data_IF_554630940685
#
_entry.id   IF_554630940685
#
_cell.length_a   1.000
_cell.length_b   1.000
_cell.length_c   1.000
_cell.angle_alpha   90.00
_cell.angle_beta   90.00
_cell.angle_gamma   90.00
#
_symmetry.space_group_name_H-M   'P 1'
#
loop_
_entity.id
_entity.type
_entity.pdbx_description
1 polymer ?
#
# COMPACT_ATOMS: atom_id res chain seq x y z
N UNK A 1 -1.33 16.32 -23.50
CA UNK A 1 -0.68 15.28 -22.35
C UNK A 1 0.69 15.64 -22.31
N UNK A 2 1.27 15.85 -21.23
CA UNK A 2 2.85 15.63 -21.38
C UNK A 2 3.63 14.53 -21.99
N UNK A 3 4.66 14.81 -22.84
CA UNK A 3 5.09 13.68 -23.24
C UNK A 3 6.31 13.04 -22.16
N UNK A 4 6.53 13.97 -21.08
CA UNK A 4 7.00 13.10 -19.79
C UNK A 4 6.79 12.78 -18.72
N UNK A 5 7.16 11.58 -18.18
CA UNK A 5 6.59 11.26 -16.66
C UNK A 5 7.59 11.42 -15.45
N UNK A 6 6.95 11.72 -14.39
CA UNK A 6 7.74 12.30 -13.52
C UNK A 6 9.22 11.15 -13.09
N UNK A 7 9.31 9.88 -13.39
CA UNK A 7 10.72 9.25 -12.77
C UNK A 7 10.94 8.49 -14.03
N UNK A 8 11.25 8.81 -15.34
CA UNK A 8 11.01 8.43 -16.47
C UNK A 8 12.14 8.27 -16.39
N UNK A 9 13.51 8.96 -16.11
CA UNK A 9 14.36 9.01 -16.01
C UNK A 9 15.58 8.09 -15.20
N UNK A 10 14.64 7.43 -14.33
CA UNK A 10 15.06 6.22 -13.18
C UNK A 10 15.00 5.19 -13.39
N UNK A 11 16.00 4.32 -13.38
CA UNK A 11 16.45 2.84 -14.04
C UNK A 11 16.51 1.86 -11.71
N UNK A 12 15.35 1.07 -11.98
CA UNK A 12 15.04 0.41 -10.69
C UNK A 12 15.38 -1.34 -10.62
N UNK A 13 16.23 -1.25 -10.13
CA UNK A 13 16.67 -3.14 -10.02
C UNK A 13 15.04 -3.54 -8.75
N UNK A 14 14.43 -4.24 -8.83
CA UNK A 14 13.44 -5.14 -8.27
C UNK A 14 13.49 -6.03 -8.23
N UNK A 15 14.19 -6.27 -6.73
CA UNK A 15 14.64 -8.03 -6.21
C UNK A 15 13.32 -8.09 -5.54
N UNK A 16 12.49 -7.79 -5.28
CA UNK A 16 11.26 -7.95 -3.99
C UNK A 16 10.16 -8.88 -4.66
N UNK A 17 9.62 -9.20 -3.71
CA UNK A 17 8.72 -10.52 -3.68
C UNK A 17 7.63 -10.40 -2.66
N UNK A 18 6.61 -10.86 -2.63
CA UNK A 18 4.84 -10.97 -2.30
C UNK A 18 4.24 -9.38 -2.50
N UNK A 19 4.12 -8.34 -1.44
CA UNK A 19 3.17 -7.30 -1.43
C UNK A 19 4.06 -5.89 -1.22
N UNK A 20 4.73 -5.60 -0.23
CA UNK A 20 5.09 -4.70 0.24
C UNK A 20 6.47 -3.73 -0.60
N UNK A 21 7.33 -4.22 -0.82
CA UNK A 21 8.64 -3.78 -1.81
C UNK A 21 7.77 -3.84 -3.43
N UNK A 22 6.96 -4.96 -3.89
CA UNK A 22 6.33 -5.03 -5.11
C UNK A 22 5.40 -3.81 -5.13
N UNK A 23 5.24 -3.44 -4.30
CA UNK A 23 3.60 -2.48 -3.80
C UNK A 23 4.73 -0.70 -4.63
N UNK A 24 5.47 -0.96 -3.55
CA UNK A 24 6.67 0.48 -3.57
C UNK A 24 7.39 0.25 -5.58
N UNK A 25 7.71 -0.58 -5.85
CA UNK A 25 8.09 -0.47 -7.48
C UNK A 25 7.04 -0.90 -8.07
N UNK A 26 5.75 -1.14 -7.94
CA UNK A 26 4.94 -0.35 -8.70
C UNK A 26 4.39 0.82 -9.16
N UNK A 27 4.37 2.05 -7.52
CA UNK A 27 3.89 3.12 -7.88
C UNK A 27 5.57 3.63 -8.81
N UNK A 28 6.22 3.63 -8.10
CA UNK A 28 7.63 3.95 -9.17
C UNK A 28 7.46 4.04 -10.59
N UNK A 29 6.86 2.35 -10.86
CA UNK A 29 6.89 2.35 -12.31
C UNK A 29 5.74 3.03 -12.90
N UNK A 30 4.43 3.15 -11.98
CA UNK A 30 3.39 4.04 -12.22
C UNK A 30 3.72 5.55 -12.58
N UNK A 31 4.62 6.22 -11.79
CA UNK A 31 5.23 7.40 -12.08
C UNK A 31 6.17 7.45 -13.19
N UNK A 32 6.33 6.47 -14.02
CA UNK A 32 7.41 5.96 -15.19
C UNK A 32 8.71 5.90 -15.08
N UNK A 33 9.09 5.58 -13.71
CA UNK A 33 10.30 4.52 -13.50
C UNK A 33 10.51 3.28 -14.49
N UNK A 34 11.88 2.99 -15.20
CA UNK A 34 12.41 1.70 -15.77
C UNK A 34 12.05 1.07 -14.60
N UNK A 35 11.23 0.22 -14.54
CA UNK A 35 11.84 -1.34 -13.30
C UNK A 35 11.43 -2.33 -14.17
N UNK A 36 12.89 -2.81 -13.29
CA UNK A 36 13.36 -3.96 -13.96
C UNK A 36 13.30 -4.87 -12.89
N UNK A 37 12.03 -6.13 -12.56
CA UNK A 37 11.96 -7.14 -11.69
C UNK A 37 12.81 -7.82 -12.42
N UNK A 38 13.72 -8.62 -10.89
CA UNK A 38 14.28 -9.63 -11.31
C UNK A 38 13.58 -10.86 -10.04
N UNK A 39 13.29 -11.87 -10.80
CA UNK A 39 13.11 -13.19 -10.54
C UNK A 39 14.51 -14.10 -10.21
N UNK A 40 13.53 -15.00 -9.40
CA UNK A 40 14.57 -16.60 -9.74
C UNK A 40 14.02 -17.17 -11.01
N UNK A 41 14.57 -17.88 -11.66
CA UNK A 41 14.05 -18.86 -12.76
C UNK A 41 13.57 -19.76 -12.21
N UNK A 42 13.28 -20.36 -11.32
CA UNK A 42 12.20 -21.34 -11.35
C UNK A 42 10.90 -21.29 -9.98
N UNK A 43 9.90 -20.91 -10.35
CA UNK A 43 8.62 -20.41 -9.41
C UNK A 43 8.32 -18.71 -9.39
N UNK A 44 9.66 -18.11 -10.06
CA UNK A 44 9.54 -16.79 -9.71
C UNK A 44 8.96 -15.83 -8.38
N UNK A 45 8.25 -15.10 -8.30
CA UNK A 45 7.76 -14.75 -7.12
C UNK A 45 6.68 -15.21 -6.64
N UNK A 46 6.45 -15.82 -5.22
CA UNK A 46 5.67 -16.60 -4.63
C UNK A 46 3.82 -15.63 -5.06
N UNK A 47 3.84 -14.52 -5.20
CA UNK A 47 2.68 -14.31 -6.19
C UNK A 47 1.78 -14.74 -7.05
N UNK A 48 2.53 -15.19 -7.81
CA UNK A 48 2.20 -16.07 -8.66
C UNK A 48 1.17 -17.36 -8.69
N UNK A 49 1.64 -17.62 -7.33
CA UNK A 49 0.96 -18.53 -6.81
C UNK A 49 0.06 -18.45 -5.67
N UNK A 50 -0.58 -16.89 -6.01
CA UNK A 50 -1.50 -16.20 -4.96
C UNK A 50 -3.07 -16.46 -5.59
N UNK A 51 -4.09 -16.20 -4.80
CA UNK A 51 -5.19 -15.99 -5.08
C UNK A 51 -5.24 -14.73 -5.47
N UNK A 52 -6.21 -14.26 -6.28
CA UNK A 52 -7.08 -14.74 -7.03
C UNK A 52 -6.83 -15.42 -8.09
N UNK A 53 -7.19 -16.49 -8.58
CA UNK A 53 -6.68 -16.85 -9.52
C UNK A 53 -7.90 -16.66 -11.09
N UNK A 54 -7.48 -16.70 -12.69
CA UNK A 54 -7.98 -16.80 -13.17
C UNK A 54 -8.09 -18.16 -13.67
N UNK A 55 -9.41 -19.30 -13.83
CA UNK A 55 -9.15 -20.58 -13.38
C UNK A 55 -8.48 -21.16 -14.88
N UNK A 56 -8.79 -20.81 -16.00
CA UNK A 56 -8.12 -20.89 -17.01
C UNK A 56 -7.66 -19.50 -17.85
N UNK A 57 -6.08 -19.03 -17.88
CA UNK A 57 -6.11 -18.49 -18.75
C UNK A 57 -6.23 -18.58 -20.24
N UNK A 58 -6.15 -17.52 -21.17
CA UNK A 58 -5.50 -17.63 -22.19
C UNK A 58 -5.17 -19.11 -23.15
N UNK A 59 -4.11 -19.33 -22.17
CA UNK A 59 -3.02 -20.73 -22.67
C UNK A 59 -3.59 -22.38 -21.72
N UNK A 60 -4.84 -21.62 -21.41
CA UNK A 60 -5.41 -22.95 -20.52
C UNK A 60 -5.08 -23.85 -19.13
N UNK A 61 -4.13 -22.99 -18.59
CA UNK A 61 -3.66 -22.73 -17.40
C UNK A 61 -4.34 -21.37 -16.45
N UNK A 62 -3.74 -22.47 -15.11
CA UNK A 62 -4.15 -21.36 -13.94
C UNK A 62 -3.43 -20.29 -13.75
N UNK A 63 -3.82 -18.97 -13.55
CA UNK A 63 -2.89 -17.76 -13.65
C UNK A 63 -3.12 -16.51 -12.63
N UNK A 64 -2.09 -16.40 -11.85
CA UNK A 64 -2.40 -14.99 -11.02
C UNK A 64 -2.91 -14.02 -11.28
N UNK A 65 -4.35 -13.36 -10.69
CA UNK A 65 -4.70 -11.82 -11.11
C UNK A 65 -4.03 -11.07 -9.89
N UNK A 66 -3.67 -11.77 -8.78
CA UNK A 66 -2.64 -11.09 -7.75
C UNK A 66 -1.32 -10.44 -8.42
N UNK A 67 -1.05 -11.20 -8.97
CA UNK A 67 0.72 -11.36 -9.52
C UNK A 67 0.47 -9.65 -10.70
N UNK A 68 -0.79 -9.90 -11.22
CA UNK A 68 -0.57 -8.99 -12.75
C UNK A 68 -1.59 -7.79 -11.73
N UNK A 69 -1.99 -7.65 -10.41
CA UNK A 69 -2.16 -6.41 -10.34
C UNK A 69 -0.93 -5.55 -9.76
N UNK A 70 -0.06 -6.19 -9.10
CA UNK A 70 1.09 -5.75 -8.62
C UNK A 70 2.60 -5.64 -8.88
N UNK A 71 2.37 -6.17 -10.15
CA UNK A 71 3.47 -5.90 -11.25
C UNK A 71 3.16 -5.54 -12.81
N UNK A 72 2.24 -4.78 -12.72
CA UNK A 72 2.44 -4.20 -13.80
C UNK A 72 3.38 -3.31 -14.02
N UNK A 73 3.43 -2.69 -15.38
CA UNK A 73 4.18 -1.71 -15.56
C UNK A 73 5.84 -1.82 -15.54
N UNK A 74 6.28 -3.40 -15.38
CA UNK A 74 7.50 -3.76 -14.61
C UNK A 74 8.08 -4.59 -15.91
N UNK A 75 9.14 -4.67 -16.51
CA UNK A 75 9.48 -5.41 -16.81
C UNK A 75 10.38 -6.77 -16.46
N UNK A 76 9.94 -7.82 -16.83
CA UNK A 76 10.13 -9.05 -15.62
C UNK A 76 11.54 -9.99 -16.67
N UNK A 77 12.67 -10.03 -15.53
CA UNK A 77 13.77 -11.09 -15.73
C UNK A 77 14.18 -12.35 -15.07
N UNK A 78 14.86 -12.99 -14.96
CA UNK A 78 14.97 -14.15 -14.29
C UNK A 78 16.59 -14.15 -13.92
N UNK A 79 17.04 -14.76 -13.04
CA UNK A 79 18.73 -14.76 -12.40
C UNK A 79 18.62 -15.24 -11.46
N UNK A 80 19.50 -15.76 -11.31
CA UNK A 80 20.01 -16.65 -10.16
C UNK A 80 21.13 -16.07 -9.30
N UNK A 81 20.96 -15.36 -8.34
CA UNK A 81 22.13 -14.81 -7.54
C UNK A 81 22.63 -15.32 -6.79
N UNK A 82 22.23 -16.76 -6.43
CA UNK A 82 23.41 -18.08 -5.78
C UNK A 82 24.20 -18.40 -6.84
N UNK A 83 24.30 -18.67 -7.64
CA UNK A 83 25.28 -18.91 -9.51
C UNK A 83 26.41 -17.15 -9.36
N UNK A 84 27.84 -17.74 -9.35
CA UNK A 84 28.92 -16.86 -9.56
C UNK A 84 28.18 -15.56 -10.29
N UNK A 85 28.30 -16.29 -11.98
CA UNK A 85 27.70 -15.65 -13.25
C UNK A 85 26.78 -14.76 -12.69
N UNK A 86 25.70 -14.83 -12.09
CA UNK A 86 24.31 -14.59 -11.55
C UNK A 86 24.83 -13.21 -10.68
N UNK A 87 25.75 -13.04 -9.96
CA UNK A 87 26.02 -12.16 -9.10
C UNK A 87 26.68 -11.14 -9.68
N UNK A 88 27.92 -11.57 -10.94
CA UNK A 88 28.33 -10.82 -11.70
C UNK A 88 27.53 -9.73 -12.59
N UNK A 89 26.34 -10.56 -13.09
CA UNK A 89 25.66 -10.03 -13.93
C UNK A 89 24.71 -8.79 -12.91
N UNK A 90 24.49 -9.23 -12.26
CA UNK A 90 23.80 -8.53 -10.94
C UNK A 90 24.64 -7.08 -10.75
N UNK A 91 25.79 -7.17 -10.50
CA UNK A 91 26.48 -6.17 -10.31
C UNK A 91 26.99 -5.07 -12.11
N UNK A 92 26.86 -5.65 -12.68
CA UNK A 92 26.95 -5.17 -14.52
C UNK A 92 25.39 -4.46 -14.19
N UNK A 93 24.10 -4.93 -13.60
CA UNK A 93 22.85 -3.76 -13.91
C UNK A 93 23.44 -2.66 -12.86
N UNK A 94 24.06 -2.96 -11.36
CA UNK A 94 23.96 -1.63 -10.12
C UNK A 94 24.81 -0.81 -11.37
N UNK A 95 25.72 -1.13 -11.84
CA UNK A 95 26.76 0.41 -12.70
C UNK A 95 25.82 1.21 -13.32
N UNK A 96 24.50 0.91 -14.22
CA UNK A 96 23.95 1.60 -14.80
C UNK A 96 22.13 1.64 -13.75
N UNK A 97 21.92 1.31 -13.07
CA UNK A 97 21.07 1.44 -11.83
C UNK A 97 21.22 2.65 -10.93
N UNK A 98 19.96 3.37 -10.88
CA UNK A 98 20.04 4.32 -9.63
C UNK A 98 19.10 3.58 -8.53
N UNK A 99 18.49 2.73 -8.67
CA UNK A 99 18.01 2.54 -7.07
C UNK A 99 17.62 0.54 -7.38
N UNK A 100 18.46 -0.09 -6.17
CA UNK A 100 18.50 -1.52 -6.04
C UNK A 100 17.26 -1.53 -4.97
N UNK A 101 16.05 -2.27 -4.89
CA UNK A 101 14.65 -2.42 -3.83
C UNK A 101 14.94 -3.94 -3.53
N UNK A 102 14.69 -4.31 -2.55
CA UNK A 102 14.64 -5.76 -2.00
C UNK A 102 13.42 -5.79 -0.81
N UNK A 103 13.48 -6.85 0.08
CA UNK A 103 12.27 -7.30 0.67
C UNK A 103 12.73 -8.13 1.35
N UNK A 104 14.03 -9.01 1.55
CA UNK A 104 14.89 -10.12 2.35
C UNK A 104 14.57 -9.97 3.86
N UNK A 105 14.82 -11.48 4.53
CA UNK A 105 15.39 -11.11 5.79
C UNK A 105 16.67 -10.47 5.64
N UNK A 106 16.53 -9.63 6.39
CA UNK A 106 18.39 -8.82 6.85
C UNK A 106 19.06 -9.90 6.78
N UNK A 107 20.77 -9.31 5.86
CA UNK A 107 21.38 -10.07 5.91
C UNK A 107 21.52 -10.90 4.91
N UNK A 108 20.47 -11.64 3.90
CA UNK A 108 20.77 -12.30 2.82
C UNK A 108 21.27 -11.48 1.87
N UNK A 109 21.28 -10.12 1.58
CA UNK A 109 22.40 -9.62 1.03
C UNK A 109 23.61 -9.26 0.98
N UNK A 110 23.85 -9.40 1.98
CA UNK A 110 25.38 -9.36 2.36
C UNK A 110 26.26 -10.73 2.51
N UNK A 111 24.55 -11.65 2.66
CA UNK A 111 25.43 -13.22 2.00
C UNK A 111 25.65 -13.84 1.30
N UNK A 112 25.39 -13.28 0.07
CA UNK A 112 25.16 -13.19 -1.18
C UNK A 112 26.23 -12.50 -1.93
N UNK A 113 26.70 -11.52 -0.82
CA UNK A 113 27.89 -10.08 -1.49
C UNK A 113 27.21 -9.32 -2.13
N UNK A 114 25.99 -9.11 -1.82
CA UNK A 114 25.07 -8.30 -2.51
C UNK A 114 24.86 -7.19 -1.70
N UNK A 115 25.37 -7.11 -1.00
CA UNK A 115 24.83 -6.06 0.17
C UNK A 115 25.37 -4.52 0.13
N UNK A 116 24.51 -3.56 0.84
CA UNK A 116 24.82 -1.98 0.16
C UNK A 116 25.74 -1.33 0.35
N UNK A 117 26.53 -2.33 1.53
CA UNK A 117 28.21 -1.87 1.19
C UNK A 117 29.17 -1.97 0.07
N UNK A 118 29.76 -3.17 -0.70
CA UNK A 118 29.51 -3.63 -1.86
C UNK A 118 28.93 -2.65 -2.93
N UNK A 119 27.54 -2.85 -2.98
CA UNK A 119 27.03 -2.39 -4.54
C UNK A 119 27.29 -0.67 -4.48
N UNK A 120 27.51 -0.02 -3.32
CA UNK A 120 28.29 1.39 -2.89
C UNK A 120 29.39 1.75 -3.76
N UNK A 121 29.87 0.74 -3.56
CA UNK A 121 31.51 0.65 -3.86
C UNK A 121 31.27 0.86 -5.87
N UNK A 122 30.56 -0.32 -6.00
CA UNK A 122 29.94 -0.47 -7.81
C UNK A 122 29.80 1.07 -7.96
N UNK A 123 28.83 1.89 -7.32
CA UNK A 123 28.09 3.07 -8.21
C UNK A 123 27.41 3.65 -6.94
N UNK A 124 28.62 4.86 -6.48
CA UNK A 124 28.49 5.42 -5.23
C UNK A 124 27.31 6.41 -5.20
N UNK A 125 25.90 6.23 -6.43
CA UNK A 125 25.17 7.30 -6.57
C UNK A 125 23.77 5.85 -6.56
N UNK A 126 24.33 5.00 -5.88
CA UNK A 126 22.96 4.01 -5.97
C UNK A 126 22.06 4.27 -4.82
N UNK A 127 20.94 4.07 -4.83
CA UNK A 127 20.04 4.14 -3.76
C UNK A 127 19.85 3.02 -3.42
N UNK A 128 19.97 2.39 -1.89
CA UNK A 128 19.62 0.73 -1.24
C UNK A 128 18.28 0.88 -0.56
N UNK A 129 17.41 0.28 -0.95
CA UNK A 129 16.25 0.70 -0.72
C UNK A 129 15.68 -0.89 -0.12
N UNK A 130 15.54 -0.95 1.69
CA UNK A 130 15.46 -2.06 1.98
C UNK A 130 13.98 -2.05 2.86
N UNK A 131 13.03 -2.77 2.76
CA UNK A 131 11.70 -2.97 3.34
C UNK A 131 11.42 -5.00 4.13
N UNK A 132 11.55 -4.70 5.23
CA UNK A 132 11.15 -6.00 5.94
C UNK A 132 10.79 -5.94 7.19
N UNK A 133 10.14 -6.74 7.93
CA UNK A 133 9.47 -6.83 9.06
C UNK A 133 9.54 -5.98 10.02
N UNK A 134 10.95 -5.82 10.90
CA UNK A 134 11.48 -5.18 11.93
C UNK A 134 12.53 -4.26 11.38
N UNK A 135 13.37 -4.01 10.46
CA UNK A 135 13.95 -3.37 9.81
C UNK A 135 15.28 -3.67 9.84
N UNK A 136 16.17 -2.79 9.27
CA UNK A 136 18.04 -3.86 9.18
C UNK A 136 18.25 -3.75 10.63
N UNK A 137 18.29 -2.83 11.58
CA UNK A 137 18.76 -3.44 13.10
C UNK A 137 17.96 -3.34 14.12
N UNK A 138 18.25 -3.32 15.49
CA UNK A 138 17.43 -3.66 16.62
C UNK A 138 17.13 -4.63 17.19
N UNK A 139 16.68 -5.24 18.36
CA UNK A 139 16.93 -6.50 18.84
C UNK A 139 16.13 -7.95 17.93
N UNK A 140 15.03 -7.40 17.16
CA UNK A 140 14.34 -7.96 16.31
C UNK A 140 14.76 -8.21 14.90
N UNK A 141 15.68 -7.73 14.46
CA UNK A 141 16.07 -7.45 12.97
C UNK A 141 16.18 -8.92 11.98
N UNK A 142 16.76 -9.91 13.08
CA UNK A 142 16.44 -11.37 12.49
C UNK A 142 15.39 -11.97 12.16
N UNK A 143 14.62 -11.47 13.09
CA UNK A 143 13.03 -12.18 13.17
C UNK A 143 12.56 -12.13 11.76
N UNK A 144 12.09 -13.46 11.08
CA UNK A 144 10.93 -13.36 9.98
C UNK A 144 9.99 -12.61 10.53
N UNK A 145 9.36 -11.23 9.46
CA UNK A 145 8.21 -10.95 9.79
C UNK A 145 7.33 -10.94 8.61
N UNK A 146 6.11 -10.72 8.71
CA UNK A 146 5.04 -10.39 8.02
C UNK A 146 3.94 -9.05 8.76
N UNK A 147 3.06 -9.38 6.95
CA UNK A 147 2.21 -8.03 7.64
C UNK A 147 1.30 -8.34 9.12
N UNK A 148 0.70 -9.57 9.10
CA UNK A 148 0.56 -9.65 10.16
C UNK A 148 1.16 -9.24 11.84
N UNK A 149 2.28 -10.09 11.99
CA UNK A 149 2.97 -9.50 13.03
C UNK A 149 3.67 -7.99 13.01
N UNK A 150 3.79 -7.61 11.83
CA UNK A 150 3.70 -5.71 12.55
C UNK A 150 2.46 -5.20 12.83
N UNK A 151 1.16 -5.64 12.42
CA UNK A 151 -0.22 -5.11 12.88
C UNK A 151 -0.21 -5.72 14.27
N UNK A 152 0.01 -7.04 15.01
CA UNK A 152 0.07 -7.49 15.81
C UNK A 152 0.80 -6.70 17.06
N UNK A 153 2.37 -6.59 16.53
CA UNK A 153 3.21 -6.01 17.66
C UNK A 153 3.57 -4.53 17.33
N UNK A 154 3.57 -3.91 16.28
CA UNK A 154 3.18 -2.34 15.72
C UNK A 154 1.47 -1.83 16.70
N UNK A 155 0.86 -2.29 17.47
CA UNK A 155 0.21 -1.83 18.36
C UNK A 155 -1.48 -1.89 17.18
N UNK A 156 -1.31 -1.94 16.45
CA UNK A 156 -2.76 -1.61 15.37
C UNK A 156 -4.03 -2.45 15.90
N UNK A 157 -3.75 -3.88 16.07
CA UNK A 157 -4.48 -4.63 16.26
C UNK A 157 -5.41 -5.03 17.74
N UNK A 158 -4.44 -4.25 18.74
CA UNK A 158 -4.64 -4.09 20.08
C UNK A 158 -6.09 -2.89 19.65
N UNK A 159 -5.62 -2.04 19.12
CA UNK A 159 -6.96 -0.65 18.65
C UNK A 159 -7.93 -1.09 18.12
N UNK A 160 -8.06 -1.75 16.99
CA UNK A 160 -9.20 -2.13 16.05
C UNK A 160 -9.86 -3.57 16.40
N UNK A 161 -11.35 -3.47 16.24
CA UNK A 161 -12.15 -4.32 16.73
C UNK A 161 -13.55 -3.74 17.06
N UNK A 162 -14.30 -4.27 17.24
CA UNK A 162 -15.94 -3.84 17.64
C UNK A 162 -15.65 -3.56 19.42
N UNK A 163 -16.04 -2.25 19.59
CA UNK A 163 -16.17 -2.06 21.11
C UNK A 163 -16.42 -3.40 22.37
N UNK A 164 -15.19 -3.61 22.95
CA UNK A 164 -15.19 -5.11 23.81
C UNK A 164 -14.78 -6.36 23.51
N UNK A 165 -14.81 -6.25 21.58
CA UNK A 165 -14.26 -7.48 20.82
C UNK A 165 -12.79 -7.42 20.88
N UNK A 166 -12.21 -8.65 20.42
CA UNK A 166 -11.22 -9.18 20.08
C UNK A 166 -10.66 -8.55 19.30
N UNK A 167 -8.88 -7.97 19.60
CA UNK A 167 -8.15 -7.62 18.67
C UNK A 167 -8.13 -7.88 17.44
N UNK A 168 -8.55 -7.00 16.49
CA UNK A 168 -8.84 -7.67 14.90
C UNK A 168 -7.66 -7.27 14.16
N UNK A 169 -7.66 -7.70 13.12
CA UNK A 169 -6.69 -7.28 12.02
C UNK A 169 -7.28 -6.11 10.88
N UNK A 170 -6.72 -5.31 10.58
CA UNK A 170 -7.34 -4.73 9.54
C UNK A 170 -7.94 -5.60 8.33
N UNK A 171 -8.59 -5.77 7.47
CA UNK A 171 -9.21 -6.72 6.15
C UNK A 171 -8.05 -6.62 5.23
N UNK A 172 -7.21 -6.24 5.01
CA UNK A 172 -5.99 -5.99 4.14
C UNK A 172 -4.87 -5.59 4.89
N UNK A 173 -3.66 -6.20 3.84
CA UNK A 173 -2.30 -5.99 4.68
C UNK A 173 -1.60 -4.82 4.61
N UNK A 174 -2.66 -4.12 5.90
CA UNK A 174 -2.14 -2.48 6.07
C UNK A 174 -0.73 -2.32 6.52
N UNK A 175 0.06 -3.07 6.82
CA UNK A 175 1.67 -3.12 7.37
C UNK A 175 2.28 -3.46 6.02
N UNK A 176 1.90 -4.21 5.32
CA UNK A 176 2.85 -4.50 3.65
C UNK A 176 1.98 -2.97 3.22
N UNK A 177 1.36 -2.25 2.87
CA UNK A 177 0.79 -1.51 2.16
C UNK A 177 1.62 -0.34 2.90
N UNK A 178 1.42 0.36 3.98
CA UNK A 178 2.33 1.58 4.86
C UNK A 178 3.70 0.73 4.47
N UNK A 179 3.80 0.10 4.84
CA UNK A 179 5.92 0.27 4.48
C UNK A 179 6.46 -0.50 2.54
N UNK A 180 5.29 -0.14 2.09
CA UNK A 180 5.60 -0.29 0.92
C UNK A 180 5.42 1.53 0.51
N UNK A 181 4.57 2.38 0.96
CA UNK A 181 3.81 3.78 0.94
C UNK A 181 6.20 4.14 1.75
N UNK A 182 5.90 4.09 2.73
CA UNK A 182 6.61 4.33 3.48
C UNK A 182 8.51 3.98 2.79
N UNK A 183 8.64 3.21 2.55
CA UNK A 183 9.54 2.99 1.70
C UNK A 183 9.69 3.73 0.16
N UNK A 184 9.00 3.81 -0.62
CA UNK A 184 8.72 4.64 -1.86
C UNK A 184 8.92 5.84 -1.54
N UNK A 185 8.47 6.78 -0.41
CA UNK A 185 8.89 8.17 0.25
C UNK A 185 10.08 8.31 0.26
N UNK A 186 10.60 7.44 0.68
CA UNK A 186 12.09 7.23 1.32
C UNK A 186 13.49 7.46 -0.17
N UNK A 187 13.04 6.48 -0.96
CA UNK A 187 13.42 6.64 -2.15
C UNK A 187 13.08 7.53 -2.58
N UNK A 188 12.14 8.32 -2.85
CA UNK A 188 12.08 9.60 -3.37
C UNK A 188 12.89 10.81 -2.71
N UNK A 189 13.20 10.75 -1.32
CA UNK A 189 13.73 11.52 -0.44
C UNK A 189 15.12 11.63 -0.78
N UNK A 190 15.63 10.26 -0.71
CA UNK A 190 17.00 10.10 -1.49
C UNK A 190 17.29 10.44 -2.45
N UNK A 191 16.42 9.96 -3.70
CA UNK A 191 16.46 10.35 -4.99
C UNK A 191 16.92 12.16 -5.24
N UNK A 192 16.26 12.51 -4.25
CA UNK A 192 16.05 13.71 -4.10
C UNK A 192 17.58 14.44 -3.40
N UNK A 193 17.64 14.08 -2.03
CA UNK A 193 19.09 14.14 -1.34
C UNK A 193 20.15 14.07 -2.76
N UNK A 194 20.25 12.89 -3.22
CA UNK A 194 21.50 12.75 -4.46
C UNK A 194 21.84 13.86 -5.28
N UNK A 195 20.45 14.95 -5.67
CA UNK A 195 20.82 16.23 -6.14
C UNK A 195 21.70 16.80 -6.18
N UNK A 196 22.06 17.21 -4.49
CA UNK A 196 22.01 17.94 -3.53
C UNK A 196 23.94 17.14 -3.33
N UNK A 197 23.83 15.67 -2.87
CA UNK A 197 25.64 15.42 -2.10
C UNK A 197 25.75 14.83 -3.70
N UNK A 198 24.65 14.50 -4.30
CA UNK A 198 26.07 13.41 -5.30
C UNK A 198 26.00 12.24 -5.35
N UNK A 199 25.72 11.60 -3.94
CA UNK A 199 25.82 10.50 -3.66
C UNK A 199 24.62 9.71 -3.17
N UNK A 200 24.38 8.05 -3.08
CA UNK A 200 23.19 7.31 -3.27
C UNK A 200 23.10 6.84 -1.85
N UNK A 201 22.46 6.35 -0.73
CA UNK A 201 22.55 6.16 0.06
C UNK A 201 21.20 4.90 0.99
N UNK A 202 21.34 4.18 1.85
CA UNK A 202 20.71 3.30 2.72
C UNK A 202 19.14 3.45 2.57
N UNK A 203 18.44 3.30 2.49
CA UNK A 203 16.72 3.55 2.79
C UNK A 203 16.44 2.22 3.67
N UNK A 204 15.71 2.12 4.60
CA UNK A 204 15.63 1.17 5.47
C UNK A 204 14.16 1.53 6.11
N UNK A 205 13.43 0.24 6.08
CA UNK A 205 11.92 0.36 6.43
C UNK A 205 11.76 -0.79 6.77
N UNK A 206 11.19 -0.64 8.20
CA UNK A 206 10.25 -1.82 9.15
C UNK A 206 8.88 -1.61 8.78
N UNK A 207 8.02 -2.70 8.55
CA UNK A 207 6.53 -2.79 8.64
C UNK A 207 5.78 -2.80 10.01
N UNK A 208 6.78 -2.93 11.26
CA UNK A 208 6.21 -3.11 12.47
C UNK A 208 6.27 -0.92 12.99
N UNK A 209 7.82 -0.64 12.19
CA UNK A 209 7.97 0.74 12.81
C UNK A 209 6.41 2.11 12.11
N UNK A 210 6.44 1.13 10.70
CA UNK A 210 5.30 1.44 9.34
C UNK A 210 3.72 1.72 10.25
N UNK A 211 3.30 0.37 10.95
CA UNK A 211 2.54 0.35 12.01
C UNK A 211 2.04 1.10 12.90
N UNK A 212 3.59 1.66 13.77
CA UNK A 212 3.26 2.18 14.95
C UNK A 212 3.51 3.53 14.52
N UNK A 213 3.43 4.54 13.03
CA UNK A 213 3.49 5.47 12.64
C UNK A 213 2.25 5.44 12.68
N UNK A 214 1.44 5.13 12.29
CA UNK A 214 -0.14 5.07 12.10
C UNK A 214 -1.19 4.60 12.97
N UNK A 215 -0.44 4.25 14.15
CA UNK A 215 -1.00 4.70 15.45
C UNK A 215 -1.45 5.79 15.64
N UNK A 216 -0.73 6.94 15.41
CA UNK A 216 -1.47 8.26 15.62
C UNK A 216 -1.03 8.91 16.97
N UNK A 217 -1.98 9.52 17.35
CA UNK A 217 -1.55 9.95 19.11
C UNK A 217 -2.44 8.92 19.87
N UNK A 218 -2.59 7.40 19.36
CA UNK A 218 -2.96 6.61 20.74
C UNK A 218 -1.86 6.44 21.68
N UNK A 219 -0.61 5.75 20.94
CA UNK A 219 0.44 5.70 21.89
C UNK A 219 0.48 6.86 22.86
N UNK A 220 0.05 8.08 22.36
CA UNK A 220 0.19 9.41 22.74
C UNK A 220 -0.41 9.39 24.33
N UNK A 221 -1.98 8.95 23.78
CA UNK A 221 -3.33 8.78 24.45
C UNK A 221 -2.37 8.20 26.10
N UNK A 222 -1.57 7.14 26.10
CA UNK A 222 -1.52 6.59 26.66
C UNK A 222 -0.37 6.61 27.71
N UNK A 223 0.53 7.54 26.62
CA UNK A 223 1.84 7.82 27.80
C UNK A 223 1.37 9.15 28.52
N UNK A 224 0.41 9.67 28.27
CA UNK A 224 0.16 11.03 29.03
C UNK A 224 -1.12 10.57 29.94
N UNK A 225 -1.93 9.51 29.48
CA UNK A 225 -3.22 9.35 31.05
C UNK A 225 -2.81 7.89 31.50
N UNK A 226 -2.02 6.73 31.46
CA UNK A 226 -2.02 5.58 31.84
C UNK A 226 -2.60 4.79 31.54
N UNK A 227 -3.89 5.15 30.49
CA UNK A 227 -5.06 4.27 30.30
C UNK A 227 -4.27 3.73 29.08
N UNK A 228 -4.75 2.20 28.87
CA UNK A 228 -4.43 1.13 27.59
C UNK A 228 -5.83 1.42 26.57
N UNK A 229 -5.15 1.81 25.14
CA UNK A 229 -6.46 1.87 24.30
C UNK A 229 -6.98 0.63 24.52
N UNK A 230 -8.04 0.73 23.78
CA UNK A 230 -8.97 -0.57 23.45
C UNK A 230 -9.62 -0.57 22.03
N UNK A 231 -10.07 -1.34 21.58
CA UNK A 231 -10.86 -2.01 20.50
C UNK A 231 -12.29 -0.81 20.98
N UNK A 232 -12.97 0.29 20.27
CA UNK A 232 -13.90 0.90 19.75
C UNK A 232 -14.72 1.18 18.71
N UNK A 233 -15.12 0.09 18.19
CA UNK A 233 -15.43 0.13 16.76
C UNK A 233 -15.26 1.07 15.92
N UNK A 234 -16.32 1.90 15.28
CA UNK A 234 -16.18 3.08 14.22
C UNK A 234 -16.02 3.99 14.99
N UNK A 235 -16.17 4.03 16.62
CA UNK A 235 -16.22 5.56 16.97
C UNK A 235 -14.84 6.26 17.18
N UNK A 236 -14.02 7.57 16.95
CA UNK A 236 -13.52 8.50 17.45
C UNK A 236 -13.09 8.81 18.90
N UNK A 237 -11.94 7.98 19.50
CA UNK A 237 -12.26 8.28 20.74
C UNK A 237 -11.97 9.87 21.14
N UNK A 238 -11.32 11.01 20.49
CA UNK A 238 -11.39 12.20 20.50
C UNK A 238 -12.67 13.21 20.42
N UNK A 239 -13.92 12.99 19.50
CA UNK A 239 -14.61 13.53 19.08
C UNK A 239 -15.89 12.72 19.27
N UNK A 240 -17.30 13.25 19.16
CA UNK A 240 -18.50 12.81 19.29
C UNK A 240 -19.43 14.22 18.45
N UNK A 241 -20.48 13.73 18.02
CA UNK A 241 -20.80 12.69 17.23
C UNK A 241 -19.65 12.09 15.96
N UNK A 242 -18.96 10.71 15.91
CA UNK A 242 -18.11 10.57 14.66
C UNK A 242 -17.71 8.83 14.93
N UNK A 243 -19.27 8.16 14.45
CA UNK A 243 -19.28 6.78 14.01
C UNK A 243 -20.56 6.13 12.95
N UNK A 244 -20.60 5.16 13.14
CA UNK A 244 -21.31 4.54 12.26
C UNK A 244 -22.61 4.22 13.02
N UNK A 245 -23.69 4.77 12.01
CA UNK A 245 -25.22 4.55 12.82
C UNK A 245 -26.09 3.69 12.26
N UNK A 246 -27.05 3.05 12.27
CA UNK A 246 -27.92 1.70 12.17
C UNK A 246 -28.95 2.49 11.18
N UNK A 247 -29.34 1.90 10.09
CA UNK A 247 -30.66 2.72 9.00
C UNK A 247 -31.05 1.82 8.32
N UNK A 248 -31.91 1.96 7.61
CA UNK A 248 -32.69 0.58 6.68
C UNK A 248 -31.57 -0.01 6.19
N UNK A 249 -31.43 -1.43 6.66
CA UNK A 249 -30.67 -2.01 5.38
C UNK A 249 -29.23 -2.13 5.40
N UNK A 250 -28.65 -1.18 6.39
CA UNK A 250 -27.12 -1.22 6.43
C UNK A 250 -26.65 0.06 7.89
N UNK A 251 -25.31 0.41 7.40
CA UNK A 251 -24.95 1.59 8.40
C UNK A 251 -24.32 2.74 7.79
N UNK A 252 -24.57 3.96 8.38
CA UNK A 252 -24.07 4.88 7.66
C UNK A 252 -23.19 5.99 8.62
N UNK A 253 -22.03 6.49 8.20
CA UNK A 253 -20.98 7.15 8.86
C UNK A 253 -21.66 8.97 9.18
N UNK A 254 -21.42 9.32 10.24
CA UNK A 254 -21.97 10.65 10.31
C UNK A 254 -20.97 11.02 11.22
N UNK A 255 -20.11 12.08 10.84
CA UNK A 255 -18.74 13.14 11.67
C UNK A 255 -19.07 14.23 12.06
N UNK A 256 -19.83 14.73 12.94
CA UNK A 256 -20.36 16.23 13.28
C UNK A 256 -19.27 16.32 14.84
N UNK A 257 -18.30 16.29 14.39
CA UNK A 257 -17.17 16.53 14.75
C UNK A 257 -16.69 17.64 15.72
N UNK A 258 -17.30 18.38 15.34
CA UNK A 258 -16.97 20.25 16.19
C UNK A 258 -18.64 20.74 16.68
N UNK A 259 -18.39 21.74 17.35
CA UNK A 259 -19.75 21.98 17.95
C UNK A 259 -20.76 22.79 16.77
N UNK A 260 -19.85 23.77 16.08
CA UNK A 260 -20.25 24.30 14.73
C UNK A 260 -21.68 23.08 14.38
N UNK A 261 -20.87 21.66 13.87
CA UNK A 261 -21.68 20.35 13.31
C UNK A 261 -22.49 19.74 13.99
N UNK A 262 -22.13 19.81 14.90
CA UNK A 262 -23.49 19.41 16.29
C UNK A 262 -24.31 19.71 16.20
N UNK A 263 -24.49 21.41 16.40
CA UNK A 263 -25.32 22.29 16.28
C UNK A 263 -26.69 22.63 15.03
N UNK A 264 -25.99 22.03 14.09
CA UNK A 264 -26.38 21.75 12.81
C UNK A 264 -26.97 20.52 12.33
N UNK A 265 -26.46 19.57 13.13
CA UNK A 265 -26.77 18.16 13.44
C UNK A 265 -27.92 18.19 13.97
N UNK A 266 -28.18 18.98 15.33
CA UNK A 266 -29.29 19.00 16.22
C UNK A 266 -30.34 19.86 15.39
N UNK A 267 -30.24 21.27 14.96
CA UNK A 267 -31.45 22.11 14.41
C UNK A 267 -32.23 21.34 12.88
N UNK A 268 -31.17 21.19 12.43
CA UNK A 268 -31.46 20.89 10.93
C UNK A 268 -31.40 19.48 10.21
N UNK A 269 -30.89 18.33 10.83
CA UNK A 269 -31.63 17.15 11.05
C UNK A 269 -32.16 16.24 11.62
N UNK A 270 -31.98 16.51 12.99
CA UNK A 270 -32.59 15.73 13.95
C UNK A 270 -33.91 16.15 14.35
N UNK A 271 -34.14 17.79 14.08
CA UNK A 271 -34.92 18.16 14.46
C UNK A 271 -34.85 18.57 16.09
N UNK A 272 -34.18 18.62 17.00
CA UNK A 272 -34.18 18.52 18.11
C UNK A 272 -32.78 19.84 19.07
N UNK A 273 -33.37 20.68 18.68
CA UNK A 273 -32.93 21.60 19.14
C UNK A 273 -32.04 21.36 21.02
N UNK A 274 -32.89 20.74 21.73
CA UNK A 274 -33.04 20.77 23.18
C UNK A 274 -31.80 19.95 23.12
N UNK A 275 -31.32 18.84 22.54
CA UNK A 275 -30.22 18.36 22.77
C UNK A 275 -28.66 19.56 22.28
N UNK A 276 -28.75 20.85 22.00
CA UNK A 276 -27.81 21.87 22.12
C UNK A 276 -27.61 21.90 24.08
N UNK A 277 -28.15 22.24 24.56
CA UNK A 277 -28.14 22.69 25.97
C UNK A 277 -28.66 21.91 27.18
N UNK A 278 -28.91 20.43 26.49
CA UNK A 278 -28.89 19.17 27.55
C UNK A 278 -27.48 18.83 28.08
N UNK A 279 -27.69 19.21 29.32
CA UNK A 279 -26.15 19.01 30.42
C UNK A 279 -25.52 17.63 29.59
N UNK A 280 -25.86 16.77 29.44
CA UNK A 280 -25.12 15.43 28.73
C UNK A 280 -23.87 15.65 27.22
N UNK A 281 -24.82 16.64 26.37
CA UNK A 281 -23.86 17.42 25.35
C UNK A 281 -23.66 18.62 25.28
N UNK A 282 -23.99 19.24 25.65
CA UNK A 282 -23.58 20.35 26.00
C UNK A 282 -22.01 20.55 25.32
N UNK A 283 -21.42 20.07 26.05
CA UNK A 283 -19.79 20.33 25.28
C UNK A 283 -19.31 18.76 24.89
N UNK A 284 -17.94 18.58 24.73
CA UNK A 284 -17.37 17.57 24.05
C UNK A 284 -17.24 16.87 25.16
N UNK A 285 -16.47 16.69 26.05
CA UNK A 285 -16.76 15.49 27.48
C UNK A 285 -17.82 14.62 27.49
N UNK A 286 -19.31 15.84 27.63
CA UNK A 286 -20.47 15.36 28.21
C UNK A 286 -20.85 14.19 26.57
N UNK A 287 -20.40 14.60 25.20
CA UNK A 287 -20.81 13.76 24.70
C UNK A 287 -20.30 12.44 24.51
N UNK A 288 -18.97 12.00 24.59
CA UNK A 288 -17.96 11.36 24.67
C UNK A 288 -18.26 10.61 25.45
N UNK A 289 -18.74 10.98 26.77
CA UNK A 289 -19.60 10.13 28.01
C UNK A 289 -20.53 9.41 27.68
N UNK A 290 -21.73 10.31 26.52
CA UNK A 290 -23.11 10.23 26.35
C UNK A 290 -23.22 9.35 25.04
N UNK A 291 -22.08 8.52 24.32
CA UNK A 291 -22.43 8.51 23.01
C UNK A 291 -23.41 7.72 22.53
N UNK A 292 -23.75 6.59 23.07
CA UNK A 292 -24.61 5.75 23.07
C UNK A 292 -25.91 6.51 23.03
N UNK A 293 -26.72 7.44 24.02
CA UNK A 293 -27.24 8.38 24.07
C UNK A 293 -27.70 9.01 22.53
N UNK A 294 -26.95 9.93 22.01
CA UNK A 294 -26.24 10.69 21.07
C UNK A 294 -26.83 9.74 19.78
N UNK A 295 -26.06 8.10 19.97
CA UNK A 295 -26.67 7.65 18.86
C UNK A 295 -27.82 6.75 18.55
N UNK A 296 -28.99 6.67 19.81
CA UNK A 296 -30.15 6.42 19.80
C UNK A 296 -30.80 7.38 18.99
N UNK A 297 -30.75 8.55 19.27
CA UNK A 297 -31.29 9.65 18.92
C UNK A 297 -31.38 9.59 17.25
N UNK A 298 -29.67 9.80 16.72
CA UNK A 298 -29.48 9.71 15.63
C UNK A 298 -30.33 8.34 14.64
N UNK A 299 -30.32 7.28 14.92
CA UNK A 299 -30.86 6.04 14.53
C UNK A 299 -32.29 6.15 14.53
N UNK A 300 -32.92 6.34 15.74
CA UNK A 300 -34.22 7.07 15.41
C UNK A 300 -34.66 7.64 14.39
N UNK A 301 -33.83 8.63 14.18
CA UNK A 301 -34.17 9.70 13.25
C UNK A 301 -33.63 9.48 11.36
N UNK A 302 -33.38 8.47 11.34
CA UNK A 302 -32.74 7.89 10.16
C UNK A 302 -33.40 6.71 10.21
N UNK A 303 -34.15 5.45 10.69
CA UNK A 303 -34.49 3.96 10.61
C UNK A 303 -34.94 3.97 9.56
N UNK A 304 -35.55 4.87 8.73
CA UNK A 304 -36.77 4.28 7.67
C UNK A 304 -35.65 4.46 6.17
N UNK A 305 -34.80 5.27 6.40
CA UNK A 305 -33.84 5.75 5.18
C UNK A 305 -32.42 4.55 5.18
N UNK A 306 -32.25 4.11 3.60
CA UNK A 306 -31.31 3.93 3.10
C UNK A 306 -30.00 4.25 3.26
N UNK A 307 -28.84 3.77 4.14
CA UNK A 307 -27.43 4.29 4.06
C UNK A 307 -27.20 5.72 3.03
N UNK A 308 -27.70 5.34 1.66
CA UNK A 308 -27.12 6.55 1.05
C UNK A 308 -28.55 7.86 0.74
N UNK A 309 -29.69 7.77 1.28
CA UNK A 309 -30.69 8.41 1.31
C UNK A 309 -30.37 8.95 3.26
N UNK A 310 -29.74 8.36 4.02
CA UNK A 310 -29.24 8.95 5.20
C UNK A 310 -27.99 9.62 5.29
N UNK A 311 -27.46 9.40 4.19
CA UNK A 311 -25.93 10.26 4.06
C UNK A 311 -26.49 11.27 3.49
N UNK A 312 -27.23 11.44 2.32
CA UNK A 312 -27.85 12.72 1.67
C UNK A 312 -28.35 13.73 2.40
N UNK A 313 -29.19 13.26 3.38
CA UNK A 313 -29.65 13.58 4.04
C UNK A 313 -29.01 14.79 4.82
N UNK A 314 -28.13 14.39 5.64
CA UNK A 314 -26.94 14.92 6.69
C UNK A 314 -26.11 15.91 4.94
N UNK A 315 -25.43 15.56 4.35
CA UNK A 315 -24.66 15.99 3.46
C UNK A 315 -25.44 17.78 2.93
N UNK A 316 -26.48 17.31 2.38
CA UNK A 316 -27.49 18.47 2.23
C UNK A 316 -27.34 19.49 3.33
N UNK A 317 -27.34 19.44 4.34
CA UNK A 317 -26.83 20.54 5.98
C UNK A 317 -25.33 20.70 6.18
N UNK A 318 -24.65 19.77 4.85
CA UNK A 318 -22.96 20.17 5.14
C UNK A 318 -22.50 19.64 6.21
N UNK A 319 -22.66 18.75 6.38
CA UNK A 319 -21.72 17.67 7.48
C UNK A 319 -21.78 16.33 7.07
N UNK A 320 -20.23 15.79 7.14
CA UNK A 320 -20.18 14.84 6.59
C UNK A 320 -20.56 13.67 6.51
N UNK A 321 -21.08 13.29 6.22
CA UNK A 321 -21.66 11.70 5.78
C UNK A 321 -21.51 10.55 5.01
N UNK A 322 -21.68 9.20 4.58
CA UNK A 322 -21.37 8.72 4.01
C UNK A 322 -22.26 7.49 3.87
N UNK A 323 -22.36 6.23 3.29
CA UNK A 323 -22.34 4.78 3.42
C UNK A 323 -20.96 3.90 3.68
N UNK A 324 -21.43 2.97 4.41
CA UNK A 324 -20.20 2.13 4.25
C UNK A 324 -20.32 0.97 2.99
N UNK A 325 -19.82 1.32 2.57
CA UNK A 325 -19.55 0.37 0.90
C UNK A 325 -19.22 -0.87 0.79
N UNK A 326 -19.69 -1.63 0.08
CA UNK A 326 -18.70 -3.46 -0.34
C UNK A 326 -17.96 -2.99 -1.00
N UNK A 327 -16.96 -4.35 -1.30
CA UNK A 327 -16.46 -3.92 -2.94
C UNK A 327 -16.88 -4.05 -4.17
N UNK A 328 -18.18 -4.31 -4.11
CA UNK A 328 -19.39 -4.24 -5.57
C UNK A 328 -20.05 -2.63 -5.89
N UNK A 329 -20.30 -2.14 -4.44
CA UNK A 329 -20.78 -0.81 -4.56
C UNK A 329 -19.34 0.57 -5.29
N UNK A 330 -18.19 0.39 -4.40
CA UNK A 330 -17.05 0.52 -5.14
C UNK A 330 -17.08 0.43 -6.17
N UNK A 331 -16.80 -0.51 -7.08
CA UNK A 331 -16.76 -0.87 -8.25
C UNK A 331 -17.86 -0.05 -9.38
N UNK A 332 -18.65 0.51 -8.71
CA UNK A 332 -20.12 0.92 -9.68
C UNK A 332 -20.30 1.94 -9.52
N UNK A 333 -19.33 2.55 -8.40
CA UNK A 333 -19.08 4.52 -7.65
C UNK A 333 -18.88 5.28 -8.87
N UNK A 334 -19.80 6.07 -8.82
CA UNK A 334 -18.90 7.32 -10.47
C UNK A 334 -17.98 7.53 -9.95
N UNK A 335 -17.73 8.06 -8.43
CA UNK A 335 -16.74 8.98 -8.31
C UNK A 335 -15.56 8.42 -8.42
N UNK A 336 -15.45 7.01 -7.92
CA UNK A 336 -14.23 5.79 -8.01
C UNK A 336 -13.86 5.61 -9.64
N UNK A 337 -15.01 5.44 -10.47
CA UNK A 337 -14.79 6.10 -12.10
C UNK A 337 -14.11 6.83 -12.55
N UNK A 338 -14.72 8.05 -12.33
CA UNK A 338 -14.01 9.31 -12.96
C UNK A 338 -12.59 9.37 -12.36
N UNK A 339 -12.59 9.10 -11.37
CA UNK A 339 -10.72 9.12 -10.60
C UNK A 339 -9.60 8.05 -10.96
N UNK A 340 -10.61 7.07 -12.26
CA UNK A 340 -10.25 5.69 -12.61
C UNK A 340 -9.16 5.04 -11.35
N UNK A 341 -9.80 4.37 -10.57
CA UNK A 341 -9.15 3.83 -9.92
C UNK A 341 -9.42 2.02 -9.34
N UNK A 342 -10.07 1.71 -10.77
CA UNK A 342 -10.15 0.23 -11.56
C UNK A 342 -9.46 0.63 -13.45
N UNK A 343 -8.82 0.15 -13.62
CA UNK A 343 -8.49 0.37 -15.23
C UNK A 343 -8.54 -1.26 -15.97
N UNK A 344 -9.03 -1.38 -16.52
CA UNK A 344 -9.11 -2.59 -17.57
C UNK A 344 -8.21 -2.92 -18.84
N UNK A 345 -7.43 -3.41 -18.64
CA UNK A 345 -6.13 -3.67 -20.19
C UNK A 345 -6.12 -5.01 -20.48
N UNK A 346 -5.21 -5.14 -21.73
CA UNK A 346 -5.34 -6.54 -22.40
C UNK A 346 -3.99 -7.33 -21.59
N UNK A 347 -3.87 -7.90 -21.14
CA UNK A 347 -2.92 -9.16 -20.52
C UNK A 347 -2.81 -10.31 -21.70
N UNK A 348 -1.23 -10.31 -21.47
CA UNK A 348 -0.76 -11.39 -22.91
C UNK A 348 -1.81 -12.52 -22.46
N UNK A 349 -1.72 -13.57 -21.66
CA UNK A 349 -1.99 -14.65 -21.08
C UNK A 349 -3.59 -14.68 -20.55
N UNK A 350 -3.59 -13.62 -19.43
CA UNK A 350 -5.20 -13.30 -18.83
C UNK A 350 -5.98 -12.96 -19.75
N UNK A 351 -6.14 -12.12 -20.64
CA UNK A 351 -6.72 -11.50 -21.45
C UNK A 351 -7.35 -10.08 -20.88
N UNK A 352 -8.41 -9.73 -21.13
CA UNK A 352 -8.94 -8.57 -20.38
C UNK A 352 -8.95 -8.79 -19.03
N UNK A 353 -8.31 -7.59 -18.23
CA UNK A 353 -8.42 -8.04 -16.61
C UNK A 353 -8.26 -6.76 -16.00
N UNK A 354 -9.34 -6.44 -14.72
CA UNK A 354 -9.33 -5.12 -14.20
C UNK A 354 -7.86 -5.21 -13.13
N UNK A 355 -7.38 -3.72 -12.48
CA UNK A 355 -6.29 -3.72 -12.03
C UNK A 355 -6.58 -2.69 -10.90
N UNK A 356 -6.01 -2.13 -9.75
CA UNK A 356 -6.07 -1.06 -8.99
C UNK A 356 -5.28 0.13 -10.60
N UNK A 357 -6.01 1.48 -10.32
CA UNK A 357 -5.56 2.36 -10.66
C UNK A 357 -4.77 3.33 -9.71
N UNK A 358 -4.20 4.37 -10.34
CA UNK A 358 -2.84 5.31 -9.72
C UNK A 358 -3.72 5.49 -8.38
N UNK A 359 -3.19 5.56 -7.33
CA UNK A 359 -4.11 6.78 -6.45
C UNK A 359 -3.74 8.11 -6.47
N UNK A 360 -2.50 8.42 -7.15
CA UNK A 360 -1.54 9.52 -6.72
C UNK A 360 -2.09 9.99 -8.24
N UNK A 361 -2.46 11.62 -8.50
CA UNK A 361 -2.72 12.46 -9.33
C UNK A 361 -1.84 13.04 -9.26
N UNK A 362 -0.71 13.41 -10.15
CA UNK A 362 -0.20 13.94 -10.80
C UNK A 362 -0.62 14.80 -11.90
N UNK A 363 -1.02 16.18 -11.73
CA UNK A 363 -1.88 17.19 -13.05
C UNK A 363 -0.89 16.61 -14.25
N UNK A 364 0.15 17.37 -14.22
CA UNK A 364 1.08 17.51 -15.53
C UNK A 364 1.73 16.25 -15.79
N UNK A 365 2.14 15.23 -14.96
CA UNK A 365 2.79 14.57 -15.34
C UNK A 365 2.15 12.79 -14.95
N UNK A 366 1.06 12.72 -15.58
CA UNK A 366 -0.01 11.66 -15.35
C UNK A 366 0.42 10.27 -14.61
N UNK A 367 0.27 9.70 -13.42
CA UNK A 367 0.60 8.22 -13.25
C UNK A 367 -0.12 7.52 -14.00
N UNK A 368 0.08 6.63 -14.71
CA UNK A 368 -0.65 5.47 -15.15
C UNK A 368 -0.36 3.83 -15.26
N UNK A 369 -1.55 3.01 -15.49
CA UNK A 369 -1.16 1.57 -16.11
C UNK A 369 -1.06 1.62 -17.47
N UNK A 370 -0.09 1.36 -17.98
CA UNK A 370 0.22 1.12 -18.96
C UNK A 370 0.95 -0.41 -19.81
N UNK A 371 1.16 -0.97 -19.28
CA UNK A 371 1.50 -2.09 -19.57
C UNK A 371 1.43 -3.97 -18.63
N UNK A 372 1.09 -4.44 -19.14
CA UNK A 372 0.79 -5.61 -17.99
C UNK A 372 1.86 -6.43 -17.33
N UNK A 373 1.27 -6.65 -16.67
CA UNK A 373 2.76 -7.55 -15.47
C UNK A 373 3.10 -8.52 -16.63
N UNK A 374 4.84 -8.48 -16.18
CA UNK A 374 5.54 -9.66 -17.22
C UNK A 374 5.02 -11.30 -16.83
N UNK A 375 5.20 -11.86 -17.91
CA UNK A 375 5.68 -13.33 -17.79
C UNK A 375 6.82 -13.78 -17.01
N UNK A 376 7.37 -14.61 -16.65
CA UNK A 376 8.38 -15.19 -15.78
C UNK A 376 9.65 -15.23 -17.18
N UNK A 377 10.13 -14.23 -17.13
CA UNK A 377 11.39 -13.92 -17.92
C UNK A 377 10.93 -13.19 -19.03
N UNK A 378 9.90 -13.04 -18.99
CA UNK A 378 9.61 -12.03 -20.84
C UNK A 378 10.71 -11.43 -21.23
N UNK A 379 11.38 -10.61 -20.49
CA UNK A 379 12.37 -9.97 -20.70
C UNK A 379 13.64 -10.07 -21.08
N UNK A 380 13.92 -11.52 -20.69
CA UNK A 380 15.44 -12.02 -20.46
C UNK A 380 16.31 -11.57 -21.49
N UNK A 381 15.80 -11.63 -23.15
CA UNK A 381 16.73 -11.10 -24.08
C UNK A 381 17.13 -9.90 -24.22
N UNK A 382 15.81 -8.85 -24.44
CA UNK A 382 15.32 -7.51 -24.51
C UNK A 382 16.51 -6.81 -23.38
N UNK A 383 16.56 -7.34 -22.31
CA UNK A 383 17.57 -6.64 -20.92
C UNK A 383 18.67 -7.10 -20.97
N UNK A 384 19.04 -8.33 -21.49
CA UNK A 384 20.63 -9.04 -21.20
C UNK A 384 20.93 -8.37 -22.15
N UNK A 385 20.85 -8.80 -23.83
CA UNK A 385 21.31 -7.71 -24.59
C UNK A 385 21.07 -6.49 -25.18
N UNK A 386 20.30 -5.95 -24.85
CA UNK A 386 20.14 -4.23 -24.59
C UNK A 386 20.52 -3.24 -23.84
N UNK A 387 20.84 -4.04 -22.56
CA UNK A 387 21.07 -2.89 -21.52
C UNK A 387 22.30 -3.44 -21.52
N UNK A 388 23.07 -5.19 -21.03
CA UNK A 388 23.98 -4.96 -20.67
C UNK A 388 25.08 -5.33 -22.27
N UNK A 389 24.09 -5.50 -23.54
CA UNK A 389 25.10 -5.61 -24.57
C UNK A 389 25.55 -6.87 -24.50
N UNK A 390 25.08 -8.20 -23.70
CA UNK A 390 25.41 -9.11 -23.88
C UNK A 390 25.55 -9.68 -25.65
N UNK A 391 26.35 -10.46 -25.98
CA UNK A 391 26.52 -11.38 -27.00
C UNK A 391 25.33 -12.39 -27.27
N UNK A 392 24.80 -12.65 -28.11
CA UNK A 392 24.31 -13.83 -28.71
C UNK A 392 24.30 -15.42 -28.25
N UNK A 393 26.02 -15.11 -28.09
CA UNK A 393 26.44 -16.38 -27.38
C UNK A 393 26.47 -16.73 -25.96
N UNK A 394 26.92 -15.52 -25.64
CA UNK A 394 27.14 -15.56 -24.38
C UNK A 394 25.40 -15.30 -23.46
N UNK A 395 24.76 -14.99 -24.05
CA UNK A 395 22.76 -15.16 -24.12
C UNK A 395 22.69 -16.73 -23.11
N UNK A 396 23.06 -17.48 -24.98
CA UNK A 396 22.65 -19.06 -24.54
C UNK A 396 23.77 -19.79 -24.14
N UNK A 397 24.65 -19.26 -23.99
CA UNK A 397 25.59 -20.31 -23.02
C UNK A 397 25.32 -19.89 -21.36
N UNK A 398 24.77 -18.81 -21.20
CA UNK A 398 24.17 -18.42 -19.48
C UNK A 398 22.78 -19.20 -19.18
N UNK A 399 22.34 -19.34 -20.48
CA UNK A 399 20.95 -20.23 -20.03
C UNK A 399 20.78 -21.49 -20.29
N UNK A 400 22.23 -21.86 -20.74
CA UNK A 400 22.01 -23.33 -21.13
C UNK A 400 22.52 -23.70 -19.19
N UNK A 401 23.50 -22.67 -18.80
CA UNK A 401 23.43 -22.77 -17.28
C UNK A 401 22.89 -22.74 -16.74
N UNK A 402 21.50 -22.36 -16.49
CA UNK A 402 20.37 -22.32 -16.08
C UNK A 402 20.98 -20.99 -14.81
N UNK A 403 21.53 -19.74 -15.54
CA UNK A 403 21.79 -18.73 -14.85
C UNK A 403 20.12 -17.45 -14.93
N UNK A 404 19.74 -18.00 -16.12
CA UNK A 404 18.11 -17.03 -15.98
C UNK A 404 17.16 -17.67 -16.76
#
# INVERSE_FOLDING_TARGET
>A
MSEHMALENLTVLDLTRVLAGPFCTMMLADMGANVIKIEVPKGGDDTRSYPPFRAKNLNGERESVYFANINRNKKGITLNLKAPEGKEIFKEFVKKADIVVENYRPGVMDKLGLGYDVLKEINPRIIYAAVSGFGCYGPYHLRPGYDILAQAMGGMMSITGSKGGEPTRAGSALGDILGGLHVTIGILAAVNARTITGKGQRVDVSLMDSMIAATENTALKYIETGNIPAPMGNRYAAVSPYDSFTCKGGKVIIAAGNQKLYEKLCNEVLERPDMITDPRFVDMPGRLANQDAIAEVIEERIKDLTPNEAAELVLAHGIPAGPIMNIKEILDDPHVKEREMFVEMDHPTLGKVTVNGCAIKLMDTKPSVRTPAPQLGQNNRDIFEGVLGMTEEQFNTLHEKQVF
#
